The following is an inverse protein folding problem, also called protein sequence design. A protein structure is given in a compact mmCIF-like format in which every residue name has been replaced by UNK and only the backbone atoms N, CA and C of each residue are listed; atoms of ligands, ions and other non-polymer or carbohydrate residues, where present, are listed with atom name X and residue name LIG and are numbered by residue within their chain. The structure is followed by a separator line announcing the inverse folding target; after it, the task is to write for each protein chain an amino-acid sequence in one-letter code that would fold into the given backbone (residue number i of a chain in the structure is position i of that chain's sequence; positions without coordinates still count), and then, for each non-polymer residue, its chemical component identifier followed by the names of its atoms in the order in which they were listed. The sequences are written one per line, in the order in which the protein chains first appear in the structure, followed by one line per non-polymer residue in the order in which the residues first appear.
data_IF_910885409785
#
_entry.id   IF_910885409785
#
_cell.length_a   1.000
_cell.length_b   1.000
_cell.length_c   1.000
_cell.angle_alpha   90.00
_cell.angle_beta   90.00
_cell.angle_gamma   90.00
#
_symmetry.space_group_name_H-M   'P 1'
#
loop_
_entity.id
_entity.type
_entity.pdbx_description
1 polymer ?
#
# COMPACT_ATOMS: atom_id res chain seq x y z
N UNK A 1 -19.33 11.88 -1.77
CA UNK A 1 -18.89 11.20 -2.08
C UNK A 1 -17.59 11.34 -1.74
N UNK A 2 -16.36 10.35 -1.47
CA UNK A 2 -15.10 10.59 -0.95
C UNK A 2 -14.36 9.77 -1.81
N UNK A 3 -12.96 10.25 -2.36
CA UNK A 3 -12.35 9.53 -3.30
C UNK A 3 -11.00 9.49 -2.44
N UNK A 4 -10.60 7.83 -2.01
CA UNK A 4 -9.63 7.83 -1.11
C UNK A 4 -7.87 7.13 -2.41
N UNK A 5 -7.24 7.70 -2.48
CA UNK A 5 -5.92 7.71 -3.34
C UNK A 5 -4.71 7.07 -1.97
N UNK A 6 -4.84 5.36 -2.17
CA UNK A 6 -4.02 4.40 -1.82
C UNK A 6 -2.82 4.44 -2.65
N UNK A 7 -1.50 4.89 -1.48
CA UNK A 7 -0.21 4.76 -1.93
C UNK A 7 0.51 3.93 -1.31
N UNK A 8 1.19 3.24 -1.99
CA UNK A 8 2.34 2.39 -1.55
C UNK A 8 3.79 2.86 -1.58
N UNK A 9 4.20 2.55 -0.01
CA UNK A 9 5.36 3.59 -0.30
C UNK A 9 6.80 3.13 -0.83
N UNK A 10 7.49 3.84 -1.31
CA UNK A 10 8.81 4.08 -2.13
C UNK A 10 9.28 2.53 -2.09
N UNK A 11 10.40 2.30 -3.02
CA UNK A 11 11.19 0.90 -2.20
C UNK A 11 11.92 1.09 -1.42
N UNK A 12 12.41 0.15 -0.59
CA UNK A 12 13.43 0.04 0.36
C UNK A 12 14.55 -0.92 -0.07
N UNK A 13 15.54 -0.54 0.98
CA UNK A 13 16.86 -1.60 0.87
C UNK A 13 16.29 -2.91 0.97
N UNK A 14 15.00 -3.56 1.78
CA UNK A 14 14.64 -4.29 2.33
C UNK A 14 14.03 -5.28 1.08
N UNK A 15 12.81 -4.41 0.19
CA UNK A 15 12.34 -4.61 -0.50
C UNK A 15 13.07 -5.39 -1.79
N UNK A 16 14.34 -4.82 -2.42
CA UNK A 16 15.22 -4.49 -3.09
C UNK A 16 15.94 -6.18 -2.26
N UNK A 17 16.46 -6.55 -1.29
CA UNK A 17 16.78 -7.58 -0.69
C UNK A 17 16.12 -8.91 -0.70
N UNK A 18 14.65 -8.37 -0.98
CA UNK A 18 13.64 -9.75 -0.53
C UNK A 18 13.62 -9.97 0.62
N UNK A 19 13.91 -9.13 1.78
CA UNK A 19 13.21 -9.05 3.09
C UNK A 19 11.93 -8.60 3.05
N UNK A 20 11.07 -9.81 4.58
CA UNK A 20 9.82 -9.17 4.86
C UNK A 20 9.88 -8.19 5.61
N UNK A 21 9.83 -7.14 5.40
CA UNK A 21 10.10 -5.56 6.73
C UNK A 21 9.31 -5.64 7.60
N UNK A 22 7.81 -6.29 7.53
CA UNK A 22 7.06 -5.95 8.25
C UNK A 22 6.56 -4.56 9.09
N UNK A 23 6.62 -4.90 10.51
CA UNK A 23 6.91 -3.34 11.00
C UNK A 23 8.28 -3.09 11.38
N UNK A 24 9.36 -3.11 10.96
CA UNK A 24 10.60 -2.61 11.85
C UNK A 24 10.60 -1.09 11.39
N UNK A 25 11.05 -0.62 12.49
CA UNK A 25 11.49 0.68 12.59
C UNK A 25 12.23 1.35 11.69
N UNK A 26 13.12 0.85 11.56
CA UNK A 26 14.45 1.50 10.43
C UNK A 26 14.15 0.94 9.45
N UNK A 27 13.19 1.01 8.81
CA UNK A 27 13.53 1.00 7.05
C UNK A 27 12.95 1.85 6.17
N UNK A 28 13.83 2.15 5.51
CA UNK A 28 13.88 3.66 4.99
C UNK A 28 13.40 3.75 3.50
N UNK A 29 13.13 4.55 3.05
CA UNK A 29 13.45 4.16 1.66
C UNK A 29 14.81 4.77 1.05
N UNK A 30 15.48 3.63 -0.21
CA UNK A 30 16.13 3.57 -1.29
C UNK A 30 16.53 5.28 -2.15
N UNK A 31 16.95 5.03 -2.90
CA UNK A 31 16.95 6.21 -4.16
C UNK A 31 16.20 6.00 -4.86
N UNK A 32 16.13 4.76 -5.44
CA UNK A 32 15.00 4.16 -6.59
C UNK A 32 12.93 4.75 -5.44
N UNK A 33 13.09 4.52 -4.54
CA UNK A 33 11.89 4.67 -3.32
C UNK A 33 11.98 5.96 -3.28
N UNK A 34 12.64 7.15 -3.35
CA UNK A 34 12.70 8.30 -3.28
C UNK A 34 12.42 8.91 -4.42
N UNK A 35 12.66 8.45 -6.26
CA UNK A 35 12.32 8.57 -7.50
C UNK A 35 10.88 7.85 -6.89
N UNK A 36 10.40 7.23 -6.96
CA UNK A 36 9.58 6.64 -7.13
C UNK A 36 8.29 7.87 -6.32
N UNK A 37 9.12 8.78 -5.05
CA UNK A 37 7.70 8.60 -4.53
C UNK A 37 7.36 10.54 -4.73
N UNK A 38 8.95 11.28 -5.61
CA UNK A 38 8.93 12.13 -6.08
C UNK A 38 7.52 12.14 -7.37
N UNK A 39 7.93 11.18 -8.27
CA UNK A 39 6.60 11.11 -9.24
C UNK A 39 5.95 10.77 -9.59
N UNK A 40 5.23 10.15 -7.80
CA UNK A 40 3.84 10.25 -7.76
C UNK A 40 3.72 11.34 -7.19
N UNK A 41 4.42 12.66 -6.91
CA UNK A 41 4.10 13.81 -6.08
C UNK A 41 3.86 14.58 -7.05
N UNK A 42 4.82 14.36 -8.28
CA UNK A 42 4.33 15.56 -9.63
C UNK A 42 2.80 14.35 -10.16
N UNK A 43 2.59 13.68 -10.00
CA UNK A 43 1.58 13.05 -10.82
C UNK A 43 0.50 13.77 -10.31
N UNK A 44 0.36 13.65 -8.83
CA UNK A 44 -0.60 14.35 -8.21
C UNK A 44 -0.97 15.57 -8.02
N UNK A 45 0.15 16.60 -8.42
CA UNK A 45 0.19 18.20 -8.63
C UNK A 45 -0.92 19.13 -8.35
N UNK A 46 -1.72 18.38 -9.34
CA UNK A 46 -3.01 18.83 -9.64
C UNK A 46 -4.25 18.68 -8.79
N UNK A 47 -3.96 17.57 -8.18
CA UNK A 47 -5.26 17.12 -7.41
C UNK A 47 -5.37 17.80 -5.56
N UNK A 48 -6.52 18.10 -6.14
CA UNK A 48 -7.12 19.09 -4.89
C UNK A 48 -7.05 17.91 -3.57
N UNK A 49 -6.17 17.21 -3.06
CA UNK A 49 -6.13 17.19 -1.79
C UNK A 49 -6.30 17.46 -0.85
N UNK A 50 -7.07 16.76 -0.05
CA UNK A 50 -8.31 17.68 1.25
C UNK A 50 -7.33 17.22 2.17
N UNK A 51 -7.03 15.61 2.55
CA UNK A 51 -6.34 15.18 3.88
C UNK A 51 -5.07 14.72 3.37
N UNK A 52 -3.74 14.69 4.31
CA UNK A 52 -3.02 13.28 3.72
C UNK A 52 -2.85 12.38 5.17
N UNK A 53 -2.86 11.17 4.92
CA UNK A 53 -2.81 10.24 6.09
C UNK A 53 -1.70 9.15 5.90
N UNK A 54 -1.28 8.65 6.88
CA UNK A 54 0.11 7.60 6.29
C UNK A 54 0.49 6.66 7.85
N UNK A 55 0.78 5.44 7.45
CA UNK A 55 1.59 4.65 8.31
C UNK A 55 2.44 5.12 9.00
N UNK A 56 2.25 5.12 10.26
CA UNK A 56 3.88 5.93 11.11
C UNK A 56 4.91 5.17 10.75
N UNK A 57 5.16 3.83 9.80
CA UNK A 57 6.64 4.06 9.68
C UNK A 57 7.37 4.95 9.01
N UNK A 58 8.49 5.10 9.29
CA UNK A 58 9.63 5.62 8.42
C UNK A 58 9.47 5.73 7.17
N UNK A 59 9.63 4.57 6.36
CA UNK A 59 9.63 4.22 4.77
C UNK A 59 7.83 5.47 4.05
N UNK A 60 6.78 5.02 4.82
CA UNK A 60 5.79 5.55 4.54
C UNK A 60 5.58 6.99 5.04
N UNK A 61 6.06 7.34 5.89
CA UNK A 61 6.11 8.82 6.49
C UNK A 61 7.10 9.77 5.28
N UNK A 62 8.12 9.04 5.12
CA UNK A 62 9.49 9.61 3.86
C UNK A 62 8.33 9.72 3.07
N UNK A 63 7.38 8.72 1.81
CA UNK A 63 6.75 8.75 1.06
C UNK A 63 5.60 10.01 0.64
N UNK A 64 5.04 9.82 2.17
CA UNK A 64 3.86 11.02 2.28
C UNK A 64 4.65 12.40 2.64
N UNK A 65 5.68 12.54 2.77
CA UNK A 65 6.37 13.69 3.03
C UNK A 65 6.72 14.45 1.25
N UNK A 66 7.31 13.59 0.61
CA UNK A 66 8.21 13.19 -0.72
C UNK A 66 7.08 14.22 -1.33
N UNK A 67 5.85 13.54 -1.20
CA UNK A 67 4.43 13.76 -2.21
C UNK A 67 3.96 14.88 -1.89
N UNK A 68 3.75 15.19 -0.31
CA UNK A 68 3.41 16.67 0.25
C UNK A 68 4.08 17.63 -0.54
N UNK A 69 5.55 17.23 -0.87
CA UNK A 69 6.87 18.72 -0.91
C UNK A 69 6.30 19.31 -2.94
N UNK A 70 5.84 17.96 -3.41
CA UNK A 70 5.13 18.10 -4.74
C UNK A 70 4.20 18.88 -5.05
N UNK A 71 3.24 19.08 -3.79
CA UNK A 71 1.64 19.60 -3.66
C UNK A 71 2.22 21.35 -3.74
N UNK A 72 1.08 22.04 -4.37
CA UNK A 72 1.04 23.37 -4.20
C UNK A 72 1.36 23.55 -2.45
N UNK A 73 2.53 24.86 -2.01
CA UNK A 73 2.25 24.74 -0.82
C UNK A 73 0.99 25.90 0.05
N UNK A 74 0.59 26.36 -0.45
CA UNK A 74 -0.93 26.84 -0.29
C UNK A 74 -1.82 25.55 0.07
N UNK A 75 -1.85 25.08 -0.17
CA UNK A 75 -2.79 23.89 -0.66
C UNK A 75 -2.76 22.60 0.18
N UNK A 76 -1.34 22.37 0.40
CA UNK A 76 -1.04 21.07 0.71
C UNK A 76 -1.48 20.62 2.28
N UNK A 77 -2.14 19.88 2.68
CA UNK A 77 -2.23 19.03 4.20
C UNK A 77 -1.57 18.82 4.54
N UNK A 78 -1.39 18.82 6.07
CA UNK A 78 -0.27 18.37 6.92
C UNK A 78 -0.32 16.54 6.69
N UNK A 79 0.58 16.40 6.78
CA UNK A 79 0.29 14.59 7.14
C UNK A 79 0.07 13.66 8.19
N UNK A 80 -1.23 13.31 8.96
CA UNK A 80 -1.70 12.85 9.94
C UNK A 80 -0.96 11.17 9.66
N UNK A 81 -1.02 11.32 11.51
CA UNK A 81 -0.50 9.29 11.49
C UNK A 81 -1.73 9.06 11.93
N UNK A 82 -1.63 7.49 11.01
CA UNK A 82 -2.63 6.35 11.66
C UNK A 82 -1.89 5.07 11.44
N UNK A 83 -2.42 4.40 13.30
CA UNK A 83 -1.81 3.10 13.30
C UNK A 83 -2.22 2.22 12.87
N UNK A 84 -3.85 2.25 12.62
CA UNK A 84 -4.24 1.39 11.86
C UNK A 84 -3.85 0.75 10.35
N UNK A 85 -3.34 1.61 9.67
CA UNK A 85 -2.27 1.80 8.36
C UNK A 85 -1.12 1.22 8.86
N UNK A 86 -0.68 0.44 9.60
CA UNK A 86 0.31 -0.30 9.70
C UNK A 86 0.66 -1.19 9.06
N UNK A 87 1.53 -2.00 8.63
CA UNK A 87 1.47 -3.12 7.92
C UNK A 87 1.44 -4.21 8.66
N UNK A 88 0.98 -5.51 7.78
CA UNK A 88 0.62 -6.56 8.49
C UNK A 88 1.69 -6.31 9.53
N UNK A 89 1.29 -7.11 11.10
CA UNK A 89 2.58 -7.88 12.00
C UNK A 89 2.80 -8.79 11.58
N UNK A 90 3.57 -9.47 10.92
CA UNK A 90 3.75 -11.01 10.40
C UNK A 90 5.26 -11.55 11.53
N UNK A 91 4.90 -11.21 13.02
CA UNK A 91 5.70 -11.59 14.33
C UNK A 91 7.15 -11.78 13.78
N UNK A 92 7.15 -13.50 13.79
CA UNK A 92 8.65 -14.37 13.59
C UNK A 92 9.38 -14.34 12.61
N UNK A 93 8.19 -13.42 11.38
CA UNK A 93 8.72 -13.93 10.46
C UNK A 93 9.31 -12.31 9.92
N UNK A 94 9.27 -11.41 10.70
CA UNK A 94 9.32 -10.07 10.36
C UNK A 94 11.05 -10.03 9.85
N UNK A 95 11.78 -9.55 9.33
CA UNK A 95 13.25 -9.89 9.26
C UNK A 95 13.77 -10.58 8.14
N UNK A 96 12.71 -11.96 8.15
CA UNK A 96 13.73 -13.08 7.04
C UNK A 96 13.39 -12.56 5.93
N UNK A 97 14.52 -13.55 5.07
CA UNK A 97 14.14 -13.60 3.88
C UNK A 97 13.44 -14.17 3.23
N UNK A 98 12.37 -13.64 2.07
CA UNK A 98 11.26 -14.14 1.66
C UNK A 98 11.59 -15.70 1.11
N UNK A 99 12.59 -16.04 0.36
CA UNK A 99 13.11 -17.64 0.01
C UNK A 99 13.32 -18.29 0.89
N UNK A 100 13.91 -17.89 2.52
CA UNK A 100 13.77 -18.78 3.40
C UNK A 100 11.88 -19.20 3.78
N UNK A 101 11.46 -17.99 3.99
CA UNK A 101 10.18 -17.96 4.25
C UNK A 101 9.26 -18.78 3.25
N UNK A 102 9.70 -19.26 1.47
CA UNK A 102 8.69 -19.85 0.81
C UNK A 102 8.91 -21.05 1.63
N UNK A 103 9.73 -21.54 2.14
CA UNK A 103 10.16 -22.85 2.55
C UNK A 103 9.66 -22.98 3.75
N UNK A 104 8.85 -22.12 4.58
CA UNK A 104 7.82 -22.37 5.59
C UNK A 104 6.90 -23.12 5.11
N UNK A 105 5.86 -24.29 5.83
CA UNK A 105 4.97 -24.69 5.74
C UNK A 105 3.63 -23.71 6.04
N UNK A 106 3.41 -22.89 6.74
CA UNK A 106 2.98 -21.83 6.57
C UNK A 106 2.72 -20.92 4.96
N UNK A 107 3.62 -20.84 4.76
CA UNK A 107 4.02 -19.86 3.47
C UNK A 107 2.82 -20.72 2.07
N UNK A 108 2.28 -21.83 2.23
CA UNK A 108 1.16 -22.19 1.51
C UNK A 108 -0.17 -21.99 1.84
N UNK A 109 -0.23 -21.72 3.03
CA UNK A 109 -1.54 -21.26 3.63
C UNK A 109 -1.71 -19.69 3.58
N UNK A 110 -0.80 -18.76 3.62
CA UNK A 110 -0.82 -17.57 3.25
C UNK A 110 -0.79 -17.35 2.63
N UNK A 111 -0.05 -17.77 1.01
CA UNK A 111 -0.60 -18.45 -0.60
C UNK A 111 -2.29 -18.25 -0.90
N UNK A 112 -2.62 -19.06 -0.51
CA UNK A 112 -4.03 -20.27 -0.79
C UNK A 112 -4.93 -19.53 0.10
N UNK A 113 -4.76 -19.10 1.49
CA UNK A 113 -6.18 -18.91 2.33
C UNK A 113 -5.41 -18.15 3.41
N UNK A 114 -5.28 -16.95 3.03
CA UNK A 114 -4.72 -15.61 3.97
C UNK A 114 -5.50 -15.18 5.02
N UNK A 115 -6.81 -15.70 5.03
CA UNK A 115 -8.26 -15.41 5.78
C UNK A 115 -7.71 -16.39 7.00
N UNK A 116 -7.17 -17.88 6.95
CA UNK A 116 -6.92 -18.11 8.34
C UNK A 116 -5.97 -18.45 8.64
N UNK A 117 -4.95 -17.56 8.12
CA UNK A 117 -3.59 -17.26 8.74
C UNK A 117 -3.63 -16.15 10.47
N UNK A 118 -3.15 -16.65 11.51
CA UNK A 118 -2.10 -16.30 12.13
C UNK A 118 -0.93 -16.17 12.21
N UNK A 119 0.11 -14.82 11.88
CA UNK A 119 1.59 -15.06 12.00
C UNK A 119 1.91 -15.65 13.62
N UNK A 120 2.54 -16.25 13.81
CA UNK A 120 3.30 -16.57 14.98
C UNK A 120 4.12 -15.22 15.47
N UNK A 121 3.56 -14.76 17.03
CA UNK A 121 4.23 -13.79 17.84
C UNK A 121 3.73 -12.66 16.97
N UNK A 122 2.45 -12.69 15.59
CA UNK A 122 2.15 -11.09 15.33
C UNK A 122 0.62 -11.48 14.95
N UNK A 123 0.03 -10.52 14.28
CA UNK A 123 -1.89 -10.71 14.08
C UNK A 123 -2.26 -11.58 12.72
N UNK A 124 -3.20 -11.61 12.69
CA UNK A 124 -4.11 -12.45 11.46
C UNK A 124 -4.10 -11.40 10.36
N UNK A 125 -3.85 -12.33 9.34
CA UNK A 125 -4.70 -11.35 8.29
C UNK A 125 -5.69 -11.05 8.08
N UNK A 126 -7.02 -11.65 8.76
CA UNK A 126 -8.46 -11.03 8.97
C UNK A 126 -8.25 -9.84 10.00
N UNK A 127 -7.77 -9.86 10.71
CA UNK A 127 -7.61 -8.66 12.06
C UNK A 127 -6.35 -7.32 11.34
N UNK A 128 -5.55 -7.64 10.43
CA UNK A 128 -5.27 -6.14 9.59
C UNK A 128 -5.84 -5.64 8.40
N UNK A 129 -6.49 -6.80 8.09
CA UNK A 129 -8.12 -6.29 7.03
C UNK A 129 -8.69 -5.39 7.62
N UNK A 130 -9.50 -5.84 8.82
CA UNK A 130 -10.57 -5.19 9.53
C UNK A 130 -10.24 -4.11 9.87
N UNK A 131 -8.71 -3.75 10.61
CA UNK A 131 -8.38 -2.46 10.86
C UNK A 131 -8.22 -1.56 10.27
N UNK A 132 -7.73 -2.03 8.67
CA UNK A 132 -7.37 -0.99 7.84
C UNK A 132 -8.29 -0.46 6.97
N UNK A 133 -9.22 -1.48 6.89
CA UNK A 133 -10.11 -1.16 5.82
C UNK A 133 -11.18 -0.23 6.96
N UNK A 134 -11.76 -0.77 8.32
CA UNK A 134 -12.50 0.41 9.53
C UNK A 134 -11.15 1.76 9.05
N UNK A 135 -9.83 2.22 9.11
CA UNK A 135 -9.75 2.92 9.34
C UNK A 135 -9.65 4.15 7.99
N UNK A 136 -9.91 3.47 6.40
CA UNK A 136 -10.18 3.53 5.24
C UNK A 136 -11.29 4.56 5.36
N UNK A 137 -12.38 3.53 5.63
CA UNK A 137 -13.56 3.83 5.41
C UNK A 137 -14.24 5.16 6.92
N UNK A 138 -13.28 5.24 7.98
CA UNK A 138 -13.21 6.08 8.89
C UNK A 138 -12.74 7.56 8.55
N UNK A 139 -11.98 7.54 7.70
CA UNK A 139 -10.99 9.06 6.85
C UNK A 139 -11.75 9.05 6.08
N UNK A 140 -11.94 8.64 4.81
CA UNK A 140 -13.28 8.79 3.93
C UNK A 140 -14.60 9.83 4.56
N UNK A 141 -15.11 8.97 5.50
CA UNK A 141 -16.64 9.73 5.96
C UNK A 141 -15.73 11.33 6.82
N UNK A 142 -14.92 10.79 7.01
CA UNK A 142 -14.41 12.23 8.19
C UNK A 142 -14.36 13.10 6.92
N UNK A 143 -13.87 12.94 6.21
CA UNK A 143 -13.44 13.47 5.17
C UNK A 143 -14.74 14.32 4.36
N UNK A 144 -15.28 13.48 4.02
CA UNK A 144 -16.64 13.47 3.32
C UNK A 144 -17.66 14.47 4.48
N UNK A 145 -17.50 14.79 5.82
CA UNK A 145 -18.27 15.33 6.31
C UNK A 145 -17.86 16.96 6.32
N UNK A 146 -16.46 17.09 6.34
CA UNK A 146 -15.50 18.33 6.50
C UNK A 146 -16.00 19.39 4.61
N UNK A 147 -15.54 18.16 4.01
CA UNK A 147 -15.25 19.05 2.65
C UNK A 147 -16.81 18.66 1.36
N UNK A 148 -17.73 17.61 1.87
CA UNK A 148 -18.55 17.35 0.86
C UNK A 148 -17.73 16.22 -0.29
N UNK A 149 -18.70 16.79 -1.34
CA UNK A 149 -17.88 15.92 -2.45
C UNK A 149 -16.65 16.34 -2.88
N UNK A 150 -15.84 17.62 -2.51
CA UNK A 150 -14.64 17.91 -3.56
C UNK A 150 -13.46 17.04 -1.83
N UNK A 151 -14.24 16.12 -1.52
CA UNK A 151 -13.55 14.80 -0.40
C UNK A 151 -12.05 14.41 -1.22
N UNK A 152 -11.00 14.54 -1.21
CA UNK A 152 -10.16 13.82 -1.82
C UNK A 152 -8.87 13.07 -0.82
N UNK A 153 -9.28 11.90 0.07
CA UNK A 153 -7.76 11.47 0.81
C UNK A 153 -7.09 10.86 0.17
N UNK A 154 -5.46 11.13 0.57
CA UNK A 154 -4.36 10.69 0.42
C UNK A 154 -3.71 9.61 1.31
N UNK A 155 -3.70 8.06 1.35
CA UNK A 155 -3.36 7.56 2.45
C UNK A 155 -2.20 6.89 2.06
N UNK A 156 -0.83 6.69 2.30
CA UNK A 156 0.21 6.01 2.25
C UNK A 156 0.21 4.57 2.72
N UNK A 157 0.02 3.64 2.50
CA UNK A 157 0.25 2.64 3.37
C UNK A 157 1.45 1.57 2.66
N UNK A 158 1.29 0.29 3.08
CA UNK A 158 1.71 -0.85 2.50
C UNK A 158 1.38 -2.17 1.33
N UNK A 159 2.21 -2.63 1.05
CA UNK A 159 1.67 -3.21 -0.14
C UNK A 159 0.43 -4.51 0.30
N UNK A 160 0.31 -5.25 1.70
CA UNK A 160 -0.72 -6.14 1.99
C UNK A 160 -1.99 -5.40 2.65
N UNK A 161 -1.50 -4.04 2.95
CA UNK A 161 -2.51 -3.40 3.57
C UNK A 161 -3.42 -3.03 2.73
N UNK A 162 -2.71 -2.37 1.24
CA UNK A 162 -3.68 -1.75 0.04
C UNK A 162 -4.38 -3.07 -0.32
N UNK A 163 -3.66 -3.84 -1.02
CA UNK A 163 -4.24 -5.24 -1.24
C UNK A 163 -5.38 -5.79 -0.72
N UNK A 164 -5.85 -6.10 0.66
CA UNK A 164 -6.57 -6.12 1.90
C UNK A 164 -7.89 -5.22 1.64
N UNK A 165 -7.83 -3.96 1.59
CA UNK A 165 -8.38 -2.69 1.22
C UNK A 165 -9.47 -2.60 -0.25
N UNK A 166 -8.12 -3.32 -1.18
CA UNK A 166 -8.67 -2.91 -2.47
C UNK A 166 -9.89 -4.51 -2.77
N UNK A 167 -9.67 -5.83 -1.88
CA UNK A 167 -10.34 -6.95 -1.99
C UNK A 167 -11.61 -6.61 -1.41
N UNK A 168 -11.78 -5.84 -0.15
CA UNK A 168 -12.83 -5.75 0.41
C UNK A 168 -13.96 -4.62 -0.17
N UNK A 169 -13.27 -3.50 -1.12
CA UNK A 169 -14.44 -2.45 -2.31
C UNK A 169 -14.44 -3.53 -3.25
N UNK A 170 -13.79 -4.31 -3.40
CA UNK A 170 -14.33 -5.42 -4.79
C UNK A 170 -15.44 -7.01 -4.22
N UNK A 171 -15.66 -6.62 -3.06
CA UNK A 171 -16.37 -7.77 -2.27
C UNK A 171 -15.85 -9.33 -2.59
N UNK A 172 -14.48 -8.80 -2.63
CA UNK A 172 -13.47 -10.19 -2.81
C UNK A 172 -12.80 -10.95 -1.64
N UNK A 173 -13.25 -11.93 -1.24
CA UNK A 173 -12.72 -12.93 -0.55
C UNK A 173 -11.63 -12.99 -0.30
N UNK A 174 -11.02 -12.26 1.11
CA UNK A 174 -9.44 -11.88 1.51
C UNK A 174 -8.30 -13.51 1.10
N UNK A 175 -8.84 -14.38 0.74
CA UNK A 175 -8.17 -15.63 0.40
C UNK A 175 -7.45 -15.44 -1.11
N UNK A 176 -8.18 -14.61 -1.99
CA UNK A 176 -8.48 -13.72 -3.73
C UNK A 176 -7.77 -12.65 -3.41
N UNK A 177 -6.71 -12.10 -2.54
CA UNK A 177 -6.26 -10.41 -2.21
C UNK A 177 -4.89 -10.54 -2.90
N UNK A 178 -4.27 -11.67 -3.24
CA UNK A 178 -2.83 -12.00 -3.72
C UNK A 178 -2.99 -11.62 -5.12
N UNK A 179 -4.49 -11.92 -6.09
CA UNK A 179 -4.33 -11.75 -7.32
C UNK A 179 -4.30 -10.35 -7.38
N UNK A 180 -4.08 -9.14 -6.22
CA UNK A 180 -4.04 -7.91 -6.63
C UNK A 180 -2.54 -7.53 -6.28
N UNK A 181 -1.89 -6.69 -7.64
CA UNK A 181 -0.88 -6.18 -7.79
C UNK A 181 -0.94 -5.06 -6.85
N UNK A 182 0.27 -4.32 -6.15
CA UNK A 182 0.87 -3.48 -5.31
C UNK A 182 1.74 -2.57 -5.21
N UNK A 183 2.54 -2.20 -6.85
CA UNK A 183 4.00 -2.00 -6.57
C UNK A 183 4.52 -1.11 -5.60
N UNK A 184 5.70 -0.97 -5.42
CA UNK A 184 6.43 0.29 -4.70
C UNK A 184 5.87 1.74 -5.22
N UNK A 185 5.40 2.54 -4.57
CA UNK A 185 5.30 3.97 -5.28
C UNK A 185 4.13 4.15 -6.17
N UNK A 186 2.70 2.43 -6.36
CA UNK A 186 2.09 3.02 -7.17
C UNK A 186 0.78 3.61 -6.45
N UNK A 187 -0.13 3.96 -7.09
CA UNK A 187 -1.12 4.59 -6.59
C UNK A 187 -2.90 4.33 -7.03
N UNK A 188 -3.53 3.85 -6.11
CA UNK A 188 -4.88 3.06 -6.47
C UNK A 188 -5.93 3.96 -5.85
N UNK A 189 -7.24 4.05 -6.77
CA UNK A 189 -8.43 5.24 -6.47
C UNK A 189 -9.24 4.48 -6.22
N UNK A 190 -9.87 4.47 -5.05
CA UNK A 190 -11.58 4.19 -4.72
C UNK A 190 -11.96 4.93 -4.63
N UNK A 191 -13.32 5.26 -4.87
CA UNK A 191 -14.54 6.35 -4.68
C UNK A 191 -15.37 5.80 -3.54
N UNK A 192 -15.52 6.38 -2.00
CA UNK A 192 -16.34 5.41 -1.17
C UNK A 192 -18.15 6.28 -1.42
N UNK A 193 -19.00 5.85 -1.60
CA UNK A 193 -20.21 6.10 -1.50
C UNK A 193 -20.90 5.75 -0.30
N UNK A 194 -22.31 6.16 -0.45
CA UNK A 194 -23.14 6.17 0.51
C UNK A 194 -23.82 4.33 0.24
N UNK A 195 -23.75 3.95 -1.06
CA UNK A 195 -23.89 2.92 -1.49
C UNK A 195 -23.20 1.57 -1.40
N UNK A 196 -22.20 2.26 -1.99
CA UNK A 196 -20.77 0.94 -1.99
C UNK A 196 -19.57 1.64 -2.77
N UNK A 197 -18.52 1.14 -2.63
CA UNK A 197 -17.24 1.43 -3.16
C UNK A 197 -17.46 1.34 -4.42
N UNK A 198 -16.55 2.12 -5.34
CA UNK A 198 -16.22 1.86 -7.03
C UNK A 198 -14.77 1.57 -7.01
N UNK A 199 -13.95 0.89 -7.18
CA UNK A 199 -12.55 0.87 -7.81
C UNK A 199 -12.33 1.39 -9.08
N UNK A 200 -11.69 2.87 -9.01
CA UNK A 200 -11.25 3.38 -10.49
C UNK A 200 -10.04 3.18 -10.87
N UNK A 201 -9.17 2.23 -10.26
CA UNK A 201 -7.95 2.24 -10.86
C UNK A 201 -6.67 1.41 -9.54
N UNK A 202 -6.58 0.48 -10.12
CA UNK A 202 -5.38 -0.30 -9.36
C UNK A 202 -4.13 -0.19 -9.91
N UNK A 203 -3.04 0.01 -9.13
CA UNK A 203 -1.54 -0.15 -8.77
C UNK A 203 -1.04 0.48 -10.16
N UNK A 204 -1.66 1.65 -10.32
CA UNK A 204 -1.24 2.82 -11.25
C UNK A 204 0.06 3.52 -11.10
N UNK A 205 0.99 3.56 -11.97
CA UNK A 205 2.64 4.02 -11.49
C UNK A 205 2.77 5.14 -12.42
N UNK A 206 3.83 6.11 -12.49
CA UNK A 206 3.91 7.27 -13.17
C UNK A 206 4.60 6.58 -14.25
N UNK A 207 5.38 5.76 -14.92
CA UNK A 207 5.90 4.89 -15.63
C UNK A 207 4.51 3.51 -16.22
N UNK A 208 3.77 3.94 -17.07
CA UNK A 208 3.21 2.85 -17.28
C UNK A 208 3.56 1.74 -17.89
N UNK A 209 4.28 2.29 -19.37
CA UNK A 209 4.86 1.51 -20.03
C UNK A 209 5.60 0.72 -19.62
N UNK A 210 6.55 1.42 -18.58
CA UNK A 210 7.56 -0.09 -18.19
C UNK A 210 6.65 -0.97 -17.09
N UNK A 211 5.79 -1.13 -16.48
CA UNK A 211 4.65 -1.99 -15.89
C UNK A 211 4.31 -2.71 -16.99
N UNK A 212 3.98 -2.59 -18.35
CA UNK A 212 2.62 -2.94 -19.39
C UNK A 212 3.99 -4.23 -20.07
N UNK A 213 5.45 -3.72 -20.28
CA UNK A 213 6.25 -4.35 -20.48
C UNK A 213 7.42 -5.13 -19.40
N UNK A 214 6.59 -5.16 -18.12
CA UNK A 214 7.35 -5.97 -17.34
C UNK A 214 6.97 -7.43 -17.79
N UNK A 215 7.43 -8.60 -17.62
CA UNK A 215 7.42 -9.75 -17.64
C UNK A 215 6.61 -10.71 -16.51
N UNK A 216 5.18 -11.52 -16.79
CA UNK A 216 4.78 -11.89 -15.90
C UNK A 216 5.76 -12.69 -14.90
N UNK A 217 5.91 -12.81 -14.15
CA UNK A 217 6.30 -14.09 -13.18
C UNK A 217 6.73 -15.25 -13.19
N UNK A 218 7.48 -15.97 -13.88
CA UNK A 218 7.30 -17.55 -14.32
C UNK A 218 7.15 -18.06 -13.13
N UNK A 219 7.80 -18.00 -12.34
CA UNK A 219 8.28 -18.92 -11.20
C UNK A 219 7.81 -18.94 -9.55
N UNK A 220 7.22 -17.72 -9.65
CA UNK A 220 6.65 -17.54 -7.81
C UNK A 220 5.07 -16.93 -7.97
N UNK A 221 4.40 -17.35 -7.34
CA UNK A 221 3.15 -16.69 -7.23
C UNK A 221 3.37 -15.43 -6.06
N UNK A 222 2.12 -14.78 -6.37
CA UNK A 222 2.76 -12.89 -5.43
C UNK A 222 3.28 -12.68 -4.00
N UNK A 223 4.21 -12.14 -4.20
CA UNK A 223 5.26 -12.30 -2.74
C UNK A 223 4.61 -11.26 -1.37
N UNK A 224 4.56 -12.10 -0.17
CA UNK A 224 3.95 -11.91 0.94
C UNK A 224 4.66 -10.07 1.03
N UNK A 225 3.85 -9.38 1.56
CA UNK A 225 4.18 -7.98 1.98
C UNK A 225 4.32 -7.04 0.51
N UNK A 226 3.82 -7.73 -0.39
CA UNK A 226 3.97 -7.24 -1.86
C UNK A 226 5.19 -6.93 -3.05
N UNK A 227 6.21 -7.46 -2.02
CA UNK A 227 7.84 -7.78 -2.89
C UNK A 227 8.49 -6.22 -3.34
N UNK A 228 9.53 -6.14 -4.30
CA UNK A 228 9.98 -4.85 -4.47
C UNK A 228 9.65 -4.34 -5.29
N UNK A 229 8.57 -4.75 -6.61
CA UNK A 229 7.65 -4.46 -7.97
C UNK A 229 9.17 -4.89 -9.11
N UNK A 230 8.43 -4.24 -9.98
CA UNK A 230 9.47 -5.04 -11.08
C UNK A 230 10.52 -4.24 -11.22
N UNK A 231 11.63 -5.08 -11.83
CA UNK A 231 13.08 -4.49 -12.19
C UNK A 231 13.22 -3.45 -13.36
N UNK A 232 12.63 -2.21 -13.53
CA UNK A 232 13.23 -1.59 -14.67
C UNK A 232 14.08 -2.06 -15.27
N UNK A 233 14.16 -2.72 -16.53
CA UNK A 233 15.46 -3.05 -16.95
C UNK A 233 15.97 -1.98 -18.02
N UNK A 234 16.56 -0.86 -18.01
CA UNK A 234 17.26 -0.34 -18.21
C UNK A 234 18.64 -0.85 -18.48
N UNK A 235 18.95 -1.34 -20.43
CA UNK A 235 20.11 -1.80 -20.56
C UNK A 235 20.89 -0.74 -21.49
#
# INVERSE_FOLDING_TARGET
MTRVLLVRHGRTSANAAGVLAGRSPDVHLDDVGISQALAVGELLRGVPITNIVSSPLPRTMETAKLIRGCLPPAAAPRVSRDKALLECDYGDWTGKKLERLSKDPLWAVVQAHPSSITFPGGESMLASQTRAVGSVRAWAARSAAEFGDRAIVLIVSHGDIIKSVVADALGMHLDAFQRIVIDPGSVTAIDYTPLRPFVRLVNASADISADLCAGVPTESDAAVGGGAGHKSGRK
#
